data_IF_587478766513
#
_entry.id   IF_587478766513
#
_cell.length_a   1.000
_cell.length_b   1.000
_cell.length_c   1.000
_cell.angle_alpha   90.00
_cell.angle_beta   90.00
_cell.angle_gamma   90.00
#
_symmetry.space_group_name_H-M   'P 1'
#
loop_
_entity.id
_entity.type
_entity.pdbx_description
1 polymer ?
#
# COMPACT_ATOMS: atom_id res chain seq x y z
N UNK A 1 -1.15 35.52 -7.90
CA UNK A 1 -1.35 33.68 -7.59
C UNK A 1 -0.29 33.50 -8.12
N UNK A 2 0.37 32.73 -7.10
CA UNK A 2 1.75 31.95 -8.49
C UNK A 2 0.90 30.82 -8.61
N UNK A 3 1.73 29.93 -9.90
CA UNK A 3 0.51 28.94 -10.93
C UNK A 3 1.10 27.73 -10.06
N UNK A 4 -0.09 27.13 -10.46
CA UNK A 4 0.19 25.58 -10.00
C UNK A 4 1.29 24.73 -10.98
N UNK A 5 2.46 24.90 -9.88
CA UNK A 5 3.13 24.04 -11.10
C UNK A 5 3.34 22.47 -10.04
N UNK A 6 2.43 21.98 -10.18
CA UNK A 6 2.33 20.28 -9.14
C UNK A 6 3.68 19.65 -9.85
N UNK A 7 4.41 19.91 -8.28
CA UNK A 7 5.52 18.92 -8.55
C UNK A 7 5.65 17.51 -9.02
N UNK A 8 7.37 17.17 -9.87
CA UNK A 8 7.28 15.80 -10.11
C UNK A 8 7.93 15.03 -9.04
N UNK A 9 7.48 13.90 -8.41
CA UNK A 9 8.36 13.04 -7.52
C UNK A 9 8.51 11.78 -8.38
N UNK A 10 9.81 11.48 -8.55
CA UNK A 10 9.97 10.46 -9.18
C UNK A 10 9.89 8.73 -8.12
N UNK A 11 10.36 9.10 -6.90
CA UNK A 11 10.52 8.36 -5.87
C UNK A 11 10.28 9.40 -4.37
N UNK A 12 9.06 8.53 -3.57
CA UNK A 12 9.24 9.22 -2.63
C UNK A 12 9.49 8.38 -1.46
N UNK A 13 10.59 8.29 -0.34
CA UNK A 13 10.64 7.15 0.73
C UNK A 13 10.90 7.88 2.14
N UNK A 14 10.01 7.00 2.55
CA UNK A 14 9.52 7.79 3.67
C UNK A 14 9.84 6.96 5.32
N UNK A 15 10.78 6.92 5.88
CA UNK A 15 10.67 5.93 7.28
C UNK A 15 10.91 7.03 8.52
N UNK A 16 10.34 6.00 9.18
CA UNK A 16 10.08 6.36 10.63
C UNK A 16 8.68 7.20 11.13
N UNK A 17 8.11 7.02 12.02
CA UNK A 17 7.06 7.23 12.47
C UNK A 17 6.43 8.60 12.58
N UNK A 18 6.82 9.49 11.99
CA UNK A 18 5.99 10.82 12.15
C UNK A 18 5.74 11.49 10.88
N UNK A 19 5.41 10.22 9.87
CA UNK A 19 4.64 10.59 8.80
C UNK A 19 3.60 10.33 9.33
N UNK A 20 2.47 11.29 9.44
CA UNK A 20 0.97 11.51 9.82
C UNK A 20 0.10 11.91 8.28
N UNK A 21 -1.28 11.39 8.48
CA UNK A 21 -1.96 11.80 7.29
C UNK A 21 -2.11 13.26 6.67
N UNK A 22 -1.59 14.54 7.69
CA UNK A 22 -1.66 15.88 7.30
C UNK A 22 -0.78 15.72 5.86
N UNK A 23 0.74 15.05 6.10
CA UNK A 23 2.12 15.11 5.54
C UNK A 23 1.61 14.77 4.18
N UNK A 24 0.85 13.30 4.21
CA UNK A 24 0.42 12.48 3.21
C UNK A 24 -0.50 13.18 2.41
N UNK A 25 -1.19 14.19 2.80
CA UNK A 25 -2.52 15.07 2.04
C UNK A 25 -1.67 16.43 1.57
N UNK A 26 -0.73 16.82 2.11
CA UNK A 26 0.47 17.99 1.32
C UNK A 26 0.94 17.35 0.52
N UNK A 27 1.75 16.64 0.21
CA UNK A 27 2.33 15.73 -0.62
C UNK A 27 1.62 15.43 -1.93
N UNK A 28 0.57 14.70 -1.93
CA UNK A 28 -0.52 14.22 -2.49
C UNK A 28 -1.15 15.54 -3.81
N UNK A 29 -1.42 17.18 -2.63
CA UNK A 29 -1.51 17.97 -3.01
C UNK A 29 -0.71 18.80 -4.19
N UNK A 30 0.87 18.73 -3.51
CA UNK A 30 1.60 19.26 -4.09
C UNK A 30 2.78 18.64 -5.09
N UNK A 31 2.08 17.04 -5.12
CA UNK A 31 2.96 15.89 -6.23
C UNK A 31 2.02 15.35 -6.76
N UNK A 32 1.11 15.94 -8.17
CA UNK A 32 0.25 15.56 -8.79
C UNK A 32 0.50 13.69 -9.33
N UNK A 33 1.89 13.74 -9.56
CA UNK A 33 2.69 12.68 -10.57
C UNK A 33 3.74 12.31 -9.15
N UNK A 34 3.26 11.00 -8.65
CA UNK A 34 4.39 10.07 -7.78
C UNK A 34 4.92 8.89 -8.88
N UNK A 35 5.49 8.46 -8.73
CA UNK A 35 5.83 6.93 -9.78
C UNK A 35 5.55 5.94 -8.60
N UNK A 36 7.00 6.30 -7.64
CA UNK A 36 6.38 5.45 -6.40
C UNK A 36 6.58 6.18 -5.33
N UNK A 37 5.53 5.27 -4.25
CA UNK A 37 6.07 5.89 -2.91
C UNK A 37 5.96 4.64 -2.03
N UNK A 38 7.09 4.90 -0.88
CA UNK A 38 7.47 3.75 0.20
C UNK A 38 7.41 4.57 1.10
N UNK A 39 6.05 4.23 2.14
CA UNK A 39 5.76 4.38 3.93
C UNK A 39 6.29 3.44 4.48
N UNK A 40 7.00 3.19 5.45
CA UNK A 40 7.68 2.33 6.38
C UNK A 40 7.34 2.65 7.38
N UNK A 41 6.27 2.04 8.25
CA UNK A 41 6.28 2.07 9.85
C UNK A 41 5.41 3.32 10.27
N UNK A 42 4.80 3.86 9.67
CA UNK A 42 3.48 5.02 10.21
C UNK A 42 2.53 4.91 10.54
N UNK A 43 2.23 6.08 11.33
CA UNK A 43 0.66 6.42 12.32
C UNK A 43 0.24 6.56 10.99
N UNK A 44 0.34 6.65 9.42
CA UNK A 44 -0.74 6.34 8.58
C UNK A 44 -2.16 5.85 8.67
N UNK A 45 -3.70 6.02 8.36
CA UNK A 45 -4.66 5.92 8.46
C UNK A 45 -5.05 5.84 7.01
N UNK A 46 -6.38 5.22 7.22
CA UNK A 46 -7.57 5.62 5.37
C UNK A 46 -7.52 6.74 5.34
N UNK A 47 -7.09 7.61 5.91
CA UNK A 47 -7.52 9.29 5.46
C UNK A 47 -6.11 9.32 4.46
N UNK A 48 -5.01 8.60 5.00
CA UNK A 48 -3.92 8.99 3.84
C UNK A 48 -4.18 8.00 2.60
N UNK A 49 -4.85 7.22 2.39
CA UNK A 49 -5.11 6.58 1.30
C UNK A 49 -5.86 6.72 0.14
N UNK A 50 -7.12 7.57 0.99
CA UNK A 50 -7.99 8.74 0.66
C UNK A 50 -7.31 10.05 -0.36
N UNK A 51 -6.44 10.75 0.20
CA UNK A 51 -5.34 11.56 -0.12
C UNK A 51 -4.63 11.11 -1.59
N UNK A 52 -4.29 9.85 -1.33
CA UNK A 52 -3.64 9.45 -2.71
C UNK A 52 -4.02 9.09 -3.73
N UNK A 53 -5.62 8.99 -3.73
CA UNK A 53 -6.45 8.40 -4.78
C UNK A 53 -6.33 9.74 -5.71
N UNK A 54 -6.33 10.51 -5.67
CA UNK A 54 -5.76 12.11 -6.60
C UNK A 54 -4.53 12.03 -6.94
N UNK A 55 -3.63 11.31 -6.59
CA UNK A 55 -1.94 10.79 -7.08
C UNK A 55 -2.52 10.31 -8.60
N UNK A 56 -2.43 11.03 -9.78
CA UNK A 56 -2.12 10.53 -10.98
C UNK A 56 -1.31 9.63 -11.71
N UNK A 57 -0.53 9.23 -10.99
CA UNK A 57 0.79 8.61 -11.96
C UNK A 57 1.58 7.70 -10.94
N UNK A 58 0.60 7.10 -9.67
CA UNK A 58 1.12 6.22 -8.77
C UNK A 58 1.00 4.73 -9.30
N UNK A 59 2.52 4.09 -9.32
CA UNK A 59 2.77 2.73 -10.09
C UNK A 59 2.67 1.87 -9.03
N UNK A 60 3.19 2.40 -7.87
CA UNK A 60 4.17 1.63 -7.07
C UNK A 60 4.08 1.95 -5.53
N UNK A 61 2.09 1.32 -4.60
CA UNK A 61 2.97 2.17 -3.27
C UNK A 61 3.01 0.96 -2.15
N UNK A 62 3.98 1.18 -1.31
CA UNK A 62 4.89 0.42 -0.39
C UNK A 62 4.18 0.97 1.18
N UNK A 63 3.13 0.42 1.92
CA UNK A 63 2.78 0.69 3.40
C UNK A 63 3.33 -0.45 4.26
N UNK A 64 4.62 -0.84 4.02
CA UNK A 64 4.86 -2.10 4.99
C UNK A 64 5.24 -1.29 6.58
N UNK A 65 4.41 -2.00 7.19
CA UNK A 65 4.26 -2.52 9.00
C UNK A 65 3.63 -0.55 9.45
N UNK A 66 2.98 -0.34 8.56
CA UNK A 66 2.03 0.87 8.34
C UNK A 66 0.53 0.32 9.29
N UNK A 67 0.38 0.05 10.77
CA UNK A 67 -0.13 -0.78 11.04
C UNK A 67 -1.86 -0.48 12.11
N UNK A 68 -1.84 0.60 11.18
CA UNK A 68 -3.18 1.06 11.76
C UNK A 68 -4.27 1.38 10.34
N UNK A 69 -3.48 1.16 8.93
CA UNK A 69 -4.21 0.24 7.66
C UNK A 69 -5.25 -0.83 8.49
N UNK A 70 -6.25 -0.74 7.79
CA UNK A 70 -7.29 -2.14 8.07
C UNK A 70 -7.96 -2.07 6.63
N UNK A 71 -8.86 -3.16 6.52
CA UNK A 71 -9.70 -4.03 5.89
C UNK A 71 -10.10 -2.74 5.18
N UNK A 72 -10.87 -1.66 5.87
CA UNK A 72 -11.38 -0.81 5.15
C UNK A 72 -10.93 0.38 4.44
N UNK A 73 -9.49 0.26 3.88
CA UNK A 73 -8.56 1.01 3.20
C UNK A 73 -9.11 0.61 2.08
N UNK A 74 -8.93 -0.85 1.75
CA UNK A 74 -9.04 -1.49 0.70
C UNK A 74 -10.32 -0.94 -1.12
N UNK A 75 -11.06 -0.26 0.08
CA UNK A 75 -12.38 0.39 -1.33
C UNK A 75 -11.72 1.45 -1.58
N UNK A 76 -10.57 2.17 -0.91
CA UNK A 76 -9.72 3.64 -1.50
C UNK A 76 -9.00 3.12 -2.70
N UNK A 77 -7.87 2.05 -1.56
CA UNK A 77 -7.10 1.45 -2.87
C UNK A 77 -7.49 1.44 -4.45
N UNK A 78 -8.90 0.61 -4.40
CA UNK A 78 -8.90 0.13 -5.97
C UNK A 78 -9.17 1.72 -6.36
N UNK A 79 -9.32 2.49 -5.98
CA UNK A 79 -9.69 3.62 -6.62
C UNK A 79 -8.34 4.52 -7.28
N UNK A 80 -7.09 4.31 -6.65
CA UNK A 80 -5.70 4.28 -6.92
C UNK A 80 -5.72 3.70 -8.74
N UNK A 81 -6.23 4.70 -9.49
CA UNK A 81 -5.70 4.15 -11.06
C UNK A 81 -4.18 4.02 -11.22
N UNK A 82 -3.74 3.35 -12.06
CA UNK A 82 -2.41 2.29 -12.99
C UNK A 82 -1.76 2.19 -11.61
N UNK A 83 -2.15 1.53 -10.36
CA UNK A 83 -1.39 0.97 -9.68
C UNK A 83 -0.98 -0.45 -10.05
N UNK A 84 0.77 -0.79 -9.88
CA UNK A 84 1.12 -1.73 -11.15
C UNK A 84 1.93 -2.50 -9.72
N UNK A 85 2.36 -2.06 -8.43
CA UNK A 85 2.72 -2.91 -7.41
C UNK A 85 2.30 -2.16 -5.80
N UNK A 86 1.54 -3.38 -5.58
CA UNK A 86 1.03 -2.75 -3.74
C UNK A 86 1.69 -3.58 -2.63
N UNK A 87 1.70 -2.92 -1.84
CA UNK A 87 2.74 -3.90 -0.76
C UNK A 87 2.24 -3.29 0.63
N UNK A 88 1.56 -4.34 1.27
CA UNK A 88 0.88 -3.97 2.51
C UNK A 88 0.85 -5.07 3.76
N UNK A 89 2.27 -5.75 3.62
CA UNK A 89 3.09 -6.67 4.59
C UNK A 89 2.73 -5.73 5.77
N UNK A 90 2.82 -6.59 7.00
CA UNK A 90 2.36 -5.91 8.26
C UNK A 90 1.73 -4.50 8.45
N UNK A 91 0.42 -4.50 7.91
CA UNK A 91 -0.61 -3.68 7.80
C UNK A 91 -1.49 -4.70 8.66
N UNK A 92 -2.94 -4.21 9.07
CA UNK A 92 -3.71 -4.86 9.39
C UNK A 92 -5.28 -5.15 8.27
N UNK A 93 -4.89 -5.13 7.15
CA UNK A 93 -5.30 -5.35 6.30
C UNK A 93 -5.10 -6.84 5.86
N UNK A 94 -6.26 -7.93 5.70
CA UNK A 94 -6.30 -9.27 5.80
C UNK A 94 -6.65 -9.57 4.15
N UNK A 95 -6.33 -11.33 4.32
CA UNK A 95 -6.69 -11.74 2.87
C UNK A 95 -8.06 -11.44 2.32
N UNK A 96 -8.91 -11.69 3.60
CA UNK A 96 -10.39 -11.41 3.29
C UNK A 96 -10.72 -9.76 2.96
N UNK A 97 -10.27 -8.82 3.28
CA UNK A 97 -10.41 -7.63 3.07
C UNK A 97 -9.65 -7.74 1.84
N UNK A 98 -8.39 -8.25 0.85
CA UNK A 98 -8.46 -8.25 -0.33
C UNK A 98 -9.60 -8.50 -1.46
N UNK A 99 -10.56 -9.47 -0.89
CA UNK A 99 -10.76 -10.16 -1.76
C UNK A 99 -12.25 -8.67 -2.50
N UNK A 100 -12.37 -7.19 -1.74
CA UNK A 100 -12.76 -6.41 -2.52
C UNK A 100 -11.93 -5.24 -3.42
N UNK A 101 -10.55 -6.11 -3.22
CA UNK A 101 -9.52 -4.96 -3.96
C UNK A 101 -9.40 -5.18 -5.67
N UNK A 102 -9.80 -4.47 -6.57
CA UNK A 102 -9.68 -4.16 -8.13
C UNK A 102 -9.11 -3.59 -8.06
N UNK A 103 -8.11 -3.89 -9.65
CA UNK A 103 -7.41 -3.25 -9.82
C UNK A 103 -6.76 -3.46 -11.66
N UNK A 104 -6.71 -2.82 -12.52
CA UNK A 104 -6.56 -3.42 -14.05
C UNK A 104 -5.46 -3.25 -14.63
N UNK A 105 -4.19 -2.81 -13.72
CA UNK A 105 -2.58 -2.69 -14.17
C UNK A 105 -2.15 -3.58 -12.80
N UNK A 106 -2.99 -3.98 -11.80
CA UNK A 106 -2.34 -4.04 -10.58
C UNK A 106 -1.29 -5.89 -11.07
N UNK A 107 -0.28 -5.60 -10.65
CA UNK A 107 0.81 -7.39 -11.05
C UNK A 107 1.00 -7.88 -9.84
N UNK A 108 1.12 -7.11 -8.96
CA UNK A 108 2.24 -7.89 -7.58
C UNK A 108 1.01 -7.53 -6.45
N UNK A 109 0.51 -7.63 -5.26
CA UNK A 109 0.21 -7.43 -4.09
C UNK A 109 1.33 -8.88 -3.30
N UNK A 110 2.05 -7.77 -2.27
CA UNK A 110 2.23 -8.43 -0.73
C UNK A 110 1.71 -8.42 0.25
N UNK A 111 1.00 -9.26 0.79
CA UNK A 111 0.21 -8.96 2.40
C UNK A 111 0.77 -9.78 3.25
N UNK A 112 1.26 -9.54 4.26
CA UNK A 112 1.23 -11.08 5.40
C UNK A 112 0.10 -11.31 5.80
N UNK A 113 0.02 -12.73 6.60
CA UNK A 113 -1.24 -13.78 6.52
C UNK A 113 -0.47 -14.18 8.17
N UNK A 114 -1.01 -14.62 8.92
CA UNK A 114 -1.04 -15.63 10.06
C UNK A 114 -2.03 -17.13 9.90
N UNK A 115 -2.94 -16.98 8.63
CA UNK A 115 -3.83 -17.91 8.53
C UNK A 115 -3.00 -19.01 8.45
N UNK A 116 -3.65 -20.47 8.26
CA UNK A 116 -3.24 -21.77 7.94
C UNK A 116 -2.75 -21.92 6.44
N UNK A 117 -1.68 -22.57 5.76
CA UNK A 117 -1.44 -22.90 4.69
C UNK A 117 -3.02 -22.90 3.88
N UNK A 118 -3.75 -23.81 4.22
CA UNK A 118 -4.58 -24.20 3.78
C UNK A 118 -5.94 -23.00 3.60
N UNK A 119 -6.00 -22.36 4.16
CA UNK A 119 -7.01 -21.35 4.07
C UNK A 119 -6.14 -20.24 3.12
N UNK A 120 -4.87 -19.93 3.14
CA UNK A 120 -4.25 -19.16 2.56
C UNK A 120 -4.30 -19.43 1.09
N UNK A 121 -4.55 -20.57 0.74
CA UNK A 121 -4.56 -21.22 -0.79
C UNK A 121 -6.14 -21.27 -1.17
N UNK A 122 -6.97 -21.23 0.17
CA UNK A 122 -8.63 -20.87 -0.11
C UNK A 122 -8.97 -19.62 -0.89
N UNK A 123 -8.59 -18.47 -0.26
CA UNK A 123 -8.34 -16.90 -0.56
C UNK A 123 -7.85 -16.87 -1.60
N UNK A 124 -6.04 -17.68 -1.91
CA UNK A 124 -5.55 -16.89 -3.32
C UNK A 124 -6.42 -17.58 -4.39
N UNK A 125 -6.86 -18.52 -4.09
CA UNK A 125 -8.20 -19.16 -5.23
C UNK A 125 -9.33 -18.61 -5.57
N UNK A 126 -9.74 -17.49 -4.84
CA UNK A 126 -10.29 -16.68 -5.01
C UNK A 126 -10.25 -14.53 -5.23
N UNK A 127 -9.40 -14.70 -4.69
CA UNK A 127 -8.34 -13.50 -5.47
C UNK A 127 -7.71 -13.12 -6.90
N UNK A 128 -7.46 -14.65 -7.01
CA UNK A 128 -7.39 -15.24 -8.52
C UNK A 128 -8.27 -14.93 -9.82
N UNK A 129 -9.95 -15.06 -9.35
CA UNK A 129 -10.86 -14.25 -9.73
C UNK A 129 -10.96 -13.34 -9.76
N UNK A 130 -11.13 -12.45 -8.37
CA UNK A 130 -11.30 -10.81 -8.52
C UNK A 130 -9.80 -10.14 -9.20
N UNK A 131 -8.59 -10.57 -9.41
CA UNK A 131 -7.83 -10.17 -10.04
C UNK A 131 -6.91 -10.88 -10.75
N UNK A 132 -7.38 -11.62 -11.60
CA UNK A 132 -7.09 -12.30 -12.55
C UNK A 132 -5.46 -11.37 -13.42
N UNK A 133 -4.46 -12.18 -13.69
CA UNK A 133 -3.26 -11.66 -13.17
C UNK A 133 -2.23 -11.37 -12.80
N UNK A 134 -2.75 -10.83 -11.59
CA UNK A 134 -2.17 -10.13 -10.45
C UNK A 134 -1.69 -11.63 -9.50
N UNK A 135 0.24 -11.23 -9.47
CA UNK A 135 0.31 -12.31 -8.37
C UNK A 135 -0.01 -12.24 -7.09
N UNK A 136 -0.54 -12.62 -6.05
CA UNK A 136 -0.37 -12.35 -4.45
C UNK A 136 0.71 -13.44 -4.06
N UNK A 137 1.35 -12.26 -3.02
CA UNK A 137 2.41 -12.57 -2.62
C UNK A 137 2.22 -12.93 -1.04
N UNK A 138 2.14 -14.00 -0.15
CA UNK A 138 1.88 -13.63 0.90
C UNK A 138 3.49 -14.19 2.07
N UNK A 139 4.18 -13.38 2.26
CA UNK A 139 4.88 -12.97 3.11
C UNK A 139 4.61 -13.48 4.57
N UNK A 140 4.80 -14.82 4.98
CA UNK A 140 5.43 -15.36 6.50
C UNK A 140 6.48 -14.12 7.45
N UNK A 141 6.22 -13.07 7.28
CA UNK A 141 7.57 -11.95 8.32
C UNK A 141 6.69 -12.44 10.08
N UNK A 142 7.61 -13.48 9.95
CA UNK A 142 8.05 -13.31 12.19
C UNK A 142 8.14 -11.73 12.35
N UNK A 143 7.82 -11.39 13.51
CA UNK A 143 7.76 -10.79 14.11
C UNK A 143 8.86 -9.90 13.60
N UNK A 144 9.30 -9.03 13.77
CA UNK A 144 10.84 -8.35 14.09
C UNK A 144 11.90 -8.90 14.56
N UNK A 145 12.18 -10.06 14.32
CA UNK A 145 13.40 -9.73 14.93
C UNK A 145 14.68 -8.67 14.46
N UNK A 146 14.74 -7.71 15.68
CA UNK A 146 15.61 -6.65 15.49
C UNK A 146 17.15 -6.88 15.47
N UNK A 147 17.26 -7.30 14.20
CA UNK A 147 19.12 -7.30 14.34
C UNK A 147 19.27 -5.89 14.40
N UNK A 148 19.47 -5.65 15.90
CA UNK A 148 20.54 -4.57 16.31
C UNK A 148 22.18 -4.67 15.37
N UNK A 149 21.74 -3.14 14.74
CA UNK A 149 22.68 -2.62 14.02
C UNK A 149 24.16 -3.27 14.61
N UNK A 150 25.27 -4.05 13.99
CA UNK A 150 25.89 -4.31 13.61
C UNK A 150 26.69 -3.01 12.83
N UNK A 151 27.55 -2.41 13.19
CA UNK A 151 28.57 -1.73 13.60
C UNK A 151 28.89 -0.41 14.65
#
# INVERSE_FOLDING_TARGET
>A
MPENESGYLHHGRFWDGDLEDEQVGWLAARFATIDMLDIYDAPITRASIQHLTSVKQLKELRLKDCTALQDDCVADLARIKGLELLHLGGTGVTLDGLLELRGDCLQTVFISSDLSTPLIQDRLRLLALSLPGCEVVVNHHPPHVFLGDVV
#
